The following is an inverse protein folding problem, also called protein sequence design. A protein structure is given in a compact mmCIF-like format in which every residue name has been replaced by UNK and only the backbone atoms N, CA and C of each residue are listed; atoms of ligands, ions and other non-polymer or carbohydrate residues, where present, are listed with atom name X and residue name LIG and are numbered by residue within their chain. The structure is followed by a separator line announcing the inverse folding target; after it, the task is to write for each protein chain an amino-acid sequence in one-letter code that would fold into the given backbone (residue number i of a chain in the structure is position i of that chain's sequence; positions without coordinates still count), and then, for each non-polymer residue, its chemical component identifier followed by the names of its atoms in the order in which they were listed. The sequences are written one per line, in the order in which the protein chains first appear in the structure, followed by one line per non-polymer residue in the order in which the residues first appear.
data_IF_946858016341
#
_entry.id   IF_946858016341
#
_cell.length_a   1.000
_cell.length_b   1.000
_cell.length_c   1.000
_cell.angle_alpha   90.00
_cell.angle_beta   90.00
_cell.angle_gamma   90.00
#
_symmetry.space_group_name_H-M   'P 1'
#
loop_
_entity.id
_entity.type
_entity.pdbx_description
1 polymer ?
#
# COMPACT_ATOMS: atom_id res chain seq x y z
N UNK A 1 -4.28 4.35 9.07
CA UNK A 1 -3.03 3.97 8.92
C UNK A 1 -3.12 4.21 7.81
N UNK A 2 -2.46 5.87 7.80
CA UNK A 2 -2.50 6.76 6.65
C UNK A 2 -1.20 6.62 5.97
N UNK A 3 -0.37 6.05 5.44
CA UNK A 3 1.15 6.48 5.26
C UNK A 3 1.62 5.41 4.91
N UNK A 4 1.86 4.98 3.55
CA UNK A 4 2.27 4.03 2.11
C UNK A 4 4.03 4.48 2.84
N UNK A 5 4.74 3.33 3.56
CA UNK A 5 6.36 3.38 3.77
C UNK A 5 6.79 2.89 2.76
N UNK A 6 8.12 3.11 2.50
CA UNK A 6 8.76 2.00 2.02
C UNK A 6 10.05 1.77 3.34
N UNK A 7 10.07 -0.31 3.13
CA UNK A 7 10.34 -1.13 3.89
C UNK A 7 11.64 -2.29 3.50
N UNK A 8 12.58 -2.29 3.67
CA UNK A 8 13.03 -4.12 3.34
C UNK A 8 12.32 -5.27 4.56
N UNK A 9 12.25 -4.59 5.18
CA UNK A 9 11.42 -5.60 6.32
C UNK A 9 10.75 -7.05 5.78
N UNK A 10 10.08 -6.96 5.02
CA UNK A 10 9.21 -8.16 4.55
C UNK A 10 10.35 -8.82 3.81
N UNK A 11 10.95 -8.75 2.60
CA UNK A 11 11.73 -9.44 1.60
C UNK A 11 13.28 -9.47 1.27
N UNK A 12 14.00 -7.98 2.27
CA UNK A 12 15.24 -7.54 1.74
C UNK A 12 14.60 -6.40 0.93
N UNK A 13 14.17 -6.69 -0.18
CA UNK A 13 13.99 -5.87 -1.35
C UNK A 13 13.34 -4.85 -0.87
N UNK A 14 13.32 -3.55 -1.35
CA UNK A 14 12.43 -2.14 -1.10
C UNK A 14 11.04 -2.42 -1.62
N UNK A 15 10.18 -2.10 -0.53
CA UNK A 15 8.65 -2.53 -0.89
C UNK A 15 7.76 -1.37 -0.47
N UNK A 16 6.99 -0.64 -1.53
CA UNK A 16 6.20 0.16 -0.78
C UNK A 16 4.86 -1.05 0.17
N UNK A 17 4.63 0.20 1.10
CA UNK A 17 3.51 -0.77 2.01
C UNK A 17 2.78 0.08 2.75
N UNK A 18 1.96 -0.39 3.51
CA UNK A 18 1.18 0.75 4.61
C UNK A 18 2.14 0.17 5.48
N UNK A 19 2.27 1.31 6.70
CA UNK A 19 2.71 1.58 7.48
C UNK A 19 2.39 0.49 8.93
N UNK A 20 2.99 -0.39 9.34
CA UNK A 20 2.51 -1.29 10.86
C UNK A 20 4.00 -0.79 11.40
N UNK A 21 3.72 -1.63 13.05
CA UNK A 21 4.24 -2.07 13.84
C UNK A 21 5.78 -2.76 13.40
N UNK A 22 5.06 -3.53 12.39
CA UNK A 22 6.48 -4.78 12.32
C UNK A 22 7.16 -4.23 10.68
N UNK A 23 7.13 -2.45 10.31
CA UNK A 23 7.94 -2.37 9.49
C UNK A 23 8.88 -0.66 10.56
N UNK A 24 7.95 -0.52 11.82
CA UNK A 24 8.86 0.16 12.19
C UNK A 24 10.10 -0.38 12.97
N UNK A 25 9.85 -1.66 13.64
CA UNK A 25 10.58 -2.26 14.47
C UNK A 25 11.47 -2.43 14.01
N UNK A 26 11.74 -2.93 12.34
CA UNK A 26 13.14 -3.30 11.71
C UNK A 26 13.85 -1.85 11.43
N UNK A 27 13.49 -0.42 11.90
CA UNK A 27 13.66 0.67 11.99
C UNK A 27 14.31 1.12 13.47
N UNK A 28 13.91 0.73 14.12
CA UNK A 28 14.45 1.07 15.52
C UNK A 28 15.88 1.20 15.58
N UNK A 29 16.38 1.98 16.48
CA UNK A 29 17.47 1.77 17.16
C UNK A 29 17.89 0.64 17.59
N UNK A 30 19.24 0.47 17.44
CA UNK A 30 20.12 -1.70 17.48
C UNK A 30 19.25 -2.65 17.02
N UNK A 31 17.90 -2.38 15.91
CA UNK A 31 17.73 -3.42 15.41
C UNK A 31 18.68 -3.57 14.01
N UNK A 32 19.07 -5.37 14.17
CA UNK A 32 19.79 -5.68 12.71
C UNK A 32 19.53 -4.81 11.45
N UNK A 33 20.13 -5.20 10.55
CA UNK A 33 19.82 -4.50 9.20
C UNK A 33 18.97 -6.04 8.72
N UNK A 34 18.55 -5.51 7.77
CA UNK A 34 17.59 -6.72 6.90
C UNK A 34 18.48 -7.42 6.06
N UNK A 35 18.34 -9.07 5.96
CA UNK A 35 19.39 -9.93 4.83
C UNK A 35 18.84 -9.61 3.53
N UNK A 36 19.46 -9.68 2.52
CA UNK A 36 19.08 -9.80 1.16
C UNK A 36 18.23 -10.66 0.58
N UNK A 37 17.39 -10.56 -0.52
CA UNK A 37 16.22 -11.55 -1.01
C UNK A 37 17.21 -12.27 -1.60
N UNK A 38 16.84 -13.69 -1.41
CA UNK A 38 15.25 -14.23 -0.39
C UNK A 38 15.46 -14.61 0.83
N UNK A 39 16.70 -13.99 1.60
CA UNK A 39 17.38 -14.79 3.19
C UNK A 39 15.93 -13.97 4.19
N UNK A 40 16.36 -12.52 4.03
CA UNK A 40 15.12 -12.17 4.63
C UNK A 40 13.75 -12.55 4.80
N UNK A 41 13.40 -13.28 3.20
CA UNK A 41 11.62 -13.34 3.27
C UNK A 41 11.83 -14.68 3.89
N UNK A 42 12.39 -15.60 4.19
CA UNK A 42 12.85 -16.81 4.83
C UNK A 42 13.04 -16.91 6.48
N UNK A 43 14.13 -16.13 6.79
CA UNK A 43 13.73 -15.66 7.91
C UNK A 43 12.59 -15.05 8.77
N UNK A 44 11.39 -14.82 7.95
CA UNK A 44 10.62 -13.81 8.92
C UNK A 44 9.42 -14.08 8.32
N UNK A 45 9.05 -15.13 7.44
CA UNK A 45 7.76 -15.55 6.76
C UNK A 45 6.82 -16.22 8.21
N UNK A 46 7.30 -17.15 8.97
CA UNK A 46 6.48 -17.97 9.78
C UNK A 46 5.77 -16.60 10.68
N UNK A 47 6.68 -15.76 11.13
CA UNK A 47 5.88 -14.93 11.74
C UNK A 47 5.39 -13.74 11.09
N UNK A 48 5.25 -13.82 9.67
CA UNK A 48 4.53 -12.59 9.31
C UNK A 48 2.79 -13.63 9.24
N UNK A 49 3.32 -15.08 8.45
CA UNK A 49 2.24 -16.09 8.68
C UNK A 49 1.67 -15.98 10.20
N UNK A 50 1.93 -15.92 10.96
CA UNK A 50 1.28 -15.57 12.30
C UNK A 50 0.52 -14.58 12.79
N UNK A 51 1.34 -13.44 12.02
CA UNK A 51 0.80 -12.19 12.36
C UNK A 51 -0.42 -12.09 11.55
N UNK A 52 -0.22 -12.62 10.61
CA UNK A 52 -1.77 -12.27 9.36
C UNK A 52 -3.23 -13.35 9.92
N UNK A 53 -2.83 -14.58 10.45
CA UNK A 53 -3.79 -15.73 11.13
C UNK A 53 -4.24 -15.09 12.10
N UNK A 54 -3.69 -14.56 12.97
CA UNK A 54 -4.18 -14.01 14.48
C UNK A 54 -4.94 -13.00 14.55
N UNK A 55 -4.91 -11.88 13.20
CA UNK A 55 -5.60 -11.04 12.50
C UNK A 55 -5.29 -9.70 13.52
N UNK A 56 -3.44 -9.59 13.62
CA UNK A 56 -3.23 -8.55 14.63
C UNK A 56 -3.07 -7.05 13.36
N UNK A 57 -4.15 -6.32 13.07
CA UNK A 57 -4.12 -5.34 12.31
C UNK A 57 -3.14 -4.46 12.50
N UNK A 58 -2.27 -3.98 13.82
CA UNK A 58 -1.67 -3.01 14.24
C UNK A 58 -0.06 -3.38 13.66
N UNK A 59 0.02 -4.61 13.39
CA UNK A 59 1.26 -5.56 12.98
C UNK A 59 1.26 -5.84 11.43
N UNK A 60 0.28 -5.86 10.92
CA UNK A 60 0.11 -6.73 9.64
C UNK A 60 0.82 -5.37 8.34
N UNK A 61 1.56 -5.85 7.59
CA UNK A 61 2.23 -5.18 6.74
C UNK A 61 1.62 -5.62 5.47
N UNK A 62 1.21 -4.68 4.43
CA UNK A 62 0.37 -4.89 2.79
C UNK A 62 0.91 -4.31 2.13
N UNK A 63 1.17 -4.20 0.87
CA UNK A 63 2.04 -3.95 0.38
C UNK A 63 0.93 -2.79 -0.63
N UNK A 64 0.65 -1.72 -0.51
CA UNK A 64 0.24 -0.60 -1.07
C UNK A 64 0.83 0.27 -2.11
N UNK A 65 0.32 1.05 -2.97
CA UNK A 65 0.48 2.65 -3.07
C UNK A 65 -0.06 3.50 -2.61
N UNK A 66 0.57 4.72 -2.63
CA UNK A 66 0.08 5.95 -2.65
C UNK A 66 -1.51 6.27 -1.99
N UNK A 67 -1.90 5.98 -3.49
CA UNK A 67 -3.63 5.64 -3.87
C UNK A 67 -4.57 5.49 -3.14
N UNK A 68 -3.87 4.77 -1.98
CA UNK A 68 -4.64 3.93 -0.85
C UNK A 68 -5.80 4.79 -0.43
N UNK A 69 -4.97 6.04 0.52
CA UNK A 69 -5.85 7.10 0.76
C UNK A 69 -6.99 7.26 0.18
N UNK A 70 -7.63 7.00 -1.15
CA UNK A 70 -8.42 7.63 -2.33
C UNK A 70 -9.44 5.89 -2.23
N UNK A 71 -9.36 5.05 -1.29
CA UNK A 71 -10.36 3.98 -1.33
C UNK A 71 -10.74 3.89 -0.46
N UNK A 72 -11.89 4.25 -0.17
CA UNK A 72 -13.19 4.13 0.81
C UNK A 72 -14.07 2.85 0.75
N UNK A 73 -14.38 2.59 -0.76
CA UNK A 73 -15.12 1.55 -0.52
C UNK A 73 -14.89 0.10 -1.05
N UNK A 74 -15.23 -1.12 -0.82
CA UNK A 74 -15.01 -2.35 -1.42
C UNK A 74 -16.05 -2.40 -2.54
N UNK A 75 -15.42 -2.28 -4.07
CA UNK A 75 -16.49 -2.60 -5.22
C UNK A 75 -16.08 -3.32 -5.80
N UNK A 76 -17.09 -4.20 -6.67
CA UNK A 76 -17.11 -4.95 -7.73
C UNK A 76 -15.25 -4.36 -8.89
N UNK A 77 -15.04 -5.14 -9.52
CA UNK A 77 -14.06 -4.93 -10.32
C UNK A 77 -14.34 -3.99 -11.58
N UNK A 78 -15.79 -4.30 -12.07
CA UNK A 78 -16.17 -3.42 -13.57
C UNK A 78 -16.47 -2.22 -12.82
N UNK A 79 -17.53 -1.99 -11.71
CA UNK A 79 -17.80 -0.64 -11.24
C UNK A 79 -16.84 0.12 -11.50
N UNK A 80 -15.25 -0.19 -10.23
CA UNK A 80 -14.17 0.77 -10.46
C UNK A 80 -13.45 1.43 -11.59
N UNK A 81 -13.56 0.19 -12.81
CA UNK A 81 -13.12 0.83 -14.33
C UNK A 81 -14.47 1.45 -14.71
N UNK A 82 -15.86 1.77 -15.10
CA UNK A 82 -16.47 2.47 -15.16
C UNK A 82 -16.96 3.69 -14.31
N UNK A 83 -16.25 3.94 -13.42
CA UNK A 83 -17.03 4.79 -12.56
C UNK A 83 -15.51 5.95 -12.91
N UNK A 84 -14.46 5.38 -12.83
CA UNK A 84 -13.24 5.66 -13.31
C UNK A 84 -12.87 6.23 -15.08
N UNK A 85 -13.60 5.58 -15.95
CA UNK A 85 -14.23 6.12 -17.17
C UNK A 85 -15.05 7.40 -17.33
N UNK A 86 -16.18 7.42 -16.30
CA UNK A 86 -17.14 8.33 -16.45
C UNK A 86 -16.75 9.51 -16.05
N UNK A 87 -15.60 9.17 -14.72
CA UNK A 87 -15.31 10.73 -14.21
C UNK A 87 -14.50 11.21 -14.60
N UNK A 88 -13.59 10.38 -15.85
CA UNK A 88 -12.74 11.12 -16.55
C UNK A 88 -13.42 11.78 -17.47
N UNK A 89 -14.60 11.23 -18.48
CA UNK A 89 -15.04 11.53 -19.74
C UNK A 89 -15.99 13.20 -19.16
N UNK A 90 -16.41 13.29 -17.75
CA UNK A 90 -17.26 14.56 -17.31
C UNK A 90 -15.73 15.46 -16.86
N UNK A 91 -14.41 15.32 -16.33
CA UNK A 91 -13.95 15.97 -16.05
C UNK A 91 -13.16 16.74 -17.76
N UNK A 92 -13.49 16.41 -18.51
CA UNK A 92 -12.92 16.34 -19.98
C UNK A 92 -13.45 17.23 -20.78
N UNK A 93 -14.73 17.29 -20.77
CA UNK A 93 -16.66 17.95 -21.23
C UNK A 93 -15.87 19.41 -20.61
N UNK A 94 -15.82 19.24 -19.35
CA UNK A 94 -15.66 20.47 -18.34
C UNK A 94 -14.57 21.30 -18.41
N UNK A 95 -13.59 20.67 -18.72
CA UNK A 95 -12.05 21.46 -19.17
C UNK A 95 -12.51 21.55 -20.80
N UNK A 96 -13.08 21.51 -21.85
CA UNK A 96 -13.46 21.75 -22.51
C UNK A 96 -14.12 23.16 -22.48
N UNK A 97 -15.27 22.99 -22.21
CA UNK A 97 -16.29 24.40 -22.06
C UNK A 97 -15.84 25.48 -21.55
N UNK A 98 -14.81 25.27 -20.20
CA UNK A 98 -14.03 26.02 -19.75
C UNK A 98 -13.33 26.91 -20.59
N UNK A 99 -12.43 26.44 -21.08
CA UNK A 99 -11.53 26.80 -22.31
C UNK A 99 -12.11 27.24 -23.95
N UNK A 100 -13.16 27.24 -24.12
CA UNK A 100 -14.26 27.80 -24.58
C UNK A 100 -14.68 29.03 -24.54
N UNK A 101 -14.89 29.24 -22.98
CA UNK A 101 -15.46 30.51 -22.34
C UNK A 101 -14.13 31.77 -22.07
N UNK A 102 -12.89 30.94 -22.04
CA UNK A 102 -12.05 32.12 -21.89
C UNK A 102 -11.10 32.52 -23.29
#
# INVERSE_FOLDING_TARGET
MEDAVQSRAMSGKPIRQLRSRWSDIWKEDGAPDTLPMPLQGMLVNDVLRDIKEANLEDWMTTPAGQAIVGIDAIKPAAEVVYEMADEALELFERATETSATA
#
